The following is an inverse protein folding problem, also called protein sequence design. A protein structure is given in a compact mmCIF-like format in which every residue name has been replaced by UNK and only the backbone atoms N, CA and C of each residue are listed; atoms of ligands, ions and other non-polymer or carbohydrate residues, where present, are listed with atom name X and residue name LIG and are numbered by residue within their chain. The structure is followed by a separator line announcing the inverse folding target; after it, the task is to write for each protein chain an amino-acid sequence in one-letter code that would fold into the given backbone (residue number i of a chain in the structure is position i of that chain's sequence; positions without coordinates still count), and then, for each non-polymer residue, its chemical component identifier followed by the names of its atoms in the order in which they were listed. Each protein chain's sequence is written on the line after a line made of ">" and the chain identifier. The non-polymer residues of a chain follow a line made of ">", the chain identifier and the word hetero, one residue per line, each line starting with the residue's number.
data_IF_287694882962
#
_entry.id   IF_287694882962
#
_cell.length_a   1.000
_cell.length_b   1.000
_cell.length_c   1.000
_cell.angle_alpha   90.00
_cell.angle_beta   90.00
_cell.angle_gamma   90.00
#
_symmetry.space_group_name_H-M   'P 1'
#
loop_
_entity.id
_entity.type
_entity.pdbx_description
1 polymer ?
#
# COMPACT_ATOMS: atom_id res chain seq x y z
N UNK A 1 64.96 8.73 -59.68
CA UNK A 1 66.73 8.17 -60.00
C UNK A 1 66.77 7.51 -61.06
N UNK A 2 66.85 6.86 -61.84
CA UNK A 2 67.61 6.41 -63.57
C UNK A 2 67.15 4.90 -63.94
N UNK A 3 66.51 4.93 -64.96
CA UNK A 3 66.66 3.88 -65.73
C UNK A 3 67.95 3.79 -65.92
N UNK A 4 68.57 3.04 -66.77
CA UNK A 4 68.46 2.26 -68.45
C UNK A 4 68.69 0.81 -68.21
N UNK A 5 68.64 0.04 -69.69
CA UNK A 5 68.70 0.11 -70.89
C UNK A 5 68.79 -1.23 -71.06
N UNK A 6 68.16 -1.32 -72.87
CA UNK A 6 68.10 -1.97 -73.59
C UNK A 6 69.90 -2.11 -74.29
N UNK A 7 70.02 -3.37 -75.17
CA UNK A 7 69.48 -3.82 -76.58
C UNK A 7 70.37 -5.35 -76.52
N UNK A 8 69.48 -5.71 -78.03
CA UNK A 8 69.13 -5.33 -79.19
C UNK A 8 69.75 -6.41 -80.06
N UNK A 9 68.81 -7.13 -81.12
CA UNK A 9 69.37 -7.46 -82.53
C UNK A 9 69.16 -8.90 -82.49
N UNK A 10 68.53 -9.14 -83.67
CA UNK A 10 68.60 -10.16 -84.81
C UNK A 10 69.61 -10.25 -86.00
N UNK A 11 69.82 -11.31 -86.67
CA UNK A 11 68.74 -11.82 -87.27
C UNK A 11 69.35 -13.33 -87.95
N UNK A 12 68.46 -13.87 -89.01
CA UNK A 12 68.81 -14.17 -90.44
C UNK A 12 68.37 -15.75 -90.41
N UNK A 13 67.17 -15.70 -91.46
CA UNK A 13 67.01 -16.61 -92.72
C UNK A 13 67.55 -18.14 -92.53
N UNK A 14 65.92 -18.99 -93.39
CA UNK A 14 66.65 -19.73 -95.17
C UNK A 14 64.95 -20.59 -95.01
N UNK A 15 64.24 -19.76 -95.67
CA UNK A 15 63.88 -20.57 -97.10
C UNK A 15 63.59 -22.67 -96.62
N UNK A 16 62.44 -23.12 -97.11
CA UNK A 16 62.03 -24.22 -97.69
C UNK A 16 60.95 -24.94 -97.65
N UNK A 17 60.18 -25.06 -98.55
CA UNK A 17 59.19 -25.69 -99.01
C UNK A 17 57.94 -25.98 -98.44
N UNK A 18 56.28 -25.97 -99.06
CA UNK A 18 55.29 -26.10 -99.35
C UNK A 18 55.10 -27.31 -99.01
N UNK A 19 54.41 -27.50 -98.21
CA UNK A 19 53.30 -29.19 -98.46
C UNK A 19 51.86 -28.71 -97.90
N UNK A 20 50.95 -28.87 -98.38
CA UNK A 20 49.26 -28.13 -98.25
C UNK A 20 48.80 -28.60 -96.88
N UNK A 21 47.37 -27.97 -96.32
CA UNK A 21 47.49 -28.49 -95.28
C UNK A 21 46.07 -29.40 -95.37
N UNK A 22 46.72 -30.66 -94.52
CA UNK A 22 45.33 -31.63 -94.20
C UNK A 22 44.46 -30.74 -93.55
N UNK A 23 42.92 -31.38 -93.82
CA UNK A 23 42.05 -30.52 -93.53
C UNK A 23 41.75 -30.59 -91.71
N UNK A 24 41.57 -30.04 -90.98
CA UNK A 24 41.60 -30.65 -89.96
C UNK A 24 39.75 -30.73 -89.20
N UNK A 25 39.02 -32.21 -88.57
CA UNK A 25 37.90 -32.42 -88.53
C UNK A 25 37.71 -31.37 -87.53
N UNK A 26 36.56 -30.75 -87.48
CA UNK A 26 36.01 -29.89 -86.62
C UNK A 26 35.58 -31.04 -85.13
N UNK A 27 35.75 -30.29 -84.21
CA UNK A 27 35.15 -31.35 -83.03
C UNK A 27 33.81 -31.39 -82.95
N UNK A 28 33.07 -32.49 -83.15
CA UNK A 28 31.75 -32.77 -83.42
C UNK A 28 31.38 -32.56 -82.14
N UNK A 29 30.28 -31.40 -81.48
CA UNK A 29 30.02 -31.08 -80.39
C UNK A 29 28.70 -31.96 -79.72
N UNK A 30 29.20 -33.05 -79.22
CA UNK A 30 28.32 -34.03 -78.60
C UNK A 30 26.98 -33.36 -78.10
N UNK A 31 25.96 -33.56 -78.55
CA UNK A 31 24.78 -33.01 -78.34
C UNK A 31 24.28 -33.57 -76.83
N UNK A 32 23.99 -32.93 -75.64
CA UNK A 32 23.82 -33.44 -74.48
C UNK A 32 22.62 -34.24 -74.68
N UNK A 33 22.41 -35.48 -74.04
CA UNK A 33 21.57 -36.13 -73.81
C UNK A 33 19.62 -35.99 -73.58
N UNK A 34 19.12 -35.75 -73.92
CA UNK A 34 17.81 -34.78 -73.53
C UNK A 34 17.72 -35.11 -72.32
N UNK A 35 17.79 -36.57 -71.35
CA UNK A 35 17.91 -36.78 -70.47
C UNK A 35 19.05 -36.63 -69.05
N UNK A 36 20.66 -36.28 -69.38
CA UNK A 36 21.16 -35.55 -68.79
C UNK A 36 20.77 -34.36 -68.70
N UNK A 37 20.26 -33.48 -69.67
CA UNK A 37 19.96 -32.20 -69.22
C UNK A 37 18.80 -31.96 -68.41
N UNK A 38 17.89 -32.71 -68.32
CA UNK A 38 16.66 -33.21 -66.99
C UNK A 38 17.05 -33.47 -66.37
N UNK A 39 17.79 -34.09 -65.78
CA UNK A 39 18.80 -34.52 -64.54
C UNK A 39 19.30 -33.11 -63.71
N UNK A 40 19.96 -33.03 -64.76
CA UNK A 40 20.59 -31.75 -64.59
C UNK A 40 19.92 -30.10 -64.25
N UNK A 41 18.85 -30.00 -64.94
CA UNK A 41 17.62 -28.75 -64.37
C UNK A 41 17.55 -29.43 -63.22
N UNK A 42 16.75 -30.67 -63.00
CA UNK A 42 15.93 -31.33 -61.92
C UNK A 42 17.09 -31.02 -60.53
N UNK A 43 18.19 -31.27 -60.75
CA UNK A 43 19.25 -31.10 -59.72
C UNK A 43 19.65 -29.75 -59.27
N UNK A 44 19.23 -28.85 -60.29
CA UNK A 44 19.43 -27.46 -60.11
C UNK A 44 18.42 -26.64 -59.37
N UNK A 45 16.99 -27.32 -59.79
CA UNK A 45 15.58 -26.64 -59.15
C UNK A 45 15.69 -27.33 -57.62
N UNK A 46 15.97 -28.66 -57.57
CA UNK A 46 16.28 -29.71 -55.98
C UNK A 46 17.08 -28.51 -55.04
N UNK A 47 18.46 -28.05 -55.60
CA UNK A 47 19.59 -27.19 -54.65
C UNK A 47 18.76 -25.98 -54.73
N UNK A 48 18.47 -25.18 -55.74
CA UNK A 48 17.58 -23.93 -55.51
C UNK A 48 16.29 -24.09 -54.51
N UNK A 49 15.07 -24.52 -54.40
CA UNK A 49 14.59 -25.47 -54.07
C UNK A 49 14.97 -25.28 -52.52
N UNK A 50 15.44 -26.74 -52.61
CA UNK A 50 16.46 -26.68 -50.42
C UNK A 50 17.25 -25.19 -50.49
N UNK A 51 17.69 -24.87 -51.14
CA UNK A 51 18.30 -23.28 -50.64
C UNK A 51 17.15 -22.47 -49.97
N UNK A 52 16.36 -22.45 -50.82
CA UNK A 52 15.02 -21.37 -50.66
C UNK A 52 14.35 -21.71 -49.35
N UNK A 53 14.13 -23.16 -48.94
CA UNK A 53 13.72 -23.57 -47.72
C UNK A 53 14.73 -23.28 -46.57
N UNK A 54 15.77 -23.62 -46.43
CA UNK A 54 17.07 -23.37 -45.90
C UNK A 54 16.82 -21.59 -45.22
N UNK A 55 16.81 -20.90 -46.57
CA UNK A 55 16.99 -19.53 -45.98
C UNK A 55 15.62 -18.88 -45.19
N UNK A 56 14.48 -19.64 -45.64
CA UNK A 56 13.03 -19.27 -45.30
C UNK A 56 12.91 -20.20 -43.86
N UNK A 57 13.33 -20.93 -43.68
CA UNK A 57 13.77 -21.95 -42.50
C UNK A 57 14.79 -21.27 -41.50
N UNK A 58 15.90 -20.42 -41.83
CA UNK A 58 16.66 -19.85 -40.76
C UNK A 58 16.31 -18.24 -40.52
N UNK A 59 14.89 -17.96 -41.25
CA UNK A 59 14.55 -16.59 -40.36
C UNK A 59 12.99 -16.87 -40.40
N UNK A 60 12.72 -17.19 -39.95
CA UNK A 60 11.09 -18.28 -39.76
C UNK A 60 11.43 -17.59 -38.05
N UNK A 61 10.23 -16.79 -37.42
CA UNK A 61 10.08 -17.13 -36.42
C UNK A 61 9.60 -18.39 -35.76
N UNK A 62 10.29 -18.51 -34.03
CA UNK A 62 9.70 -20.04 -33.67
C UNK A 62 8.80 -20.13 -32.91
N UNK A 63 7.78 -21.03 -33.16
CA UNK A 63 7.07 -21.40 -32.35
C UNK A 63 6.94 -21.03 -30.79
N UNK A 64 5.90 -20.71 -30.25
CA UNK A 64 6.18 -19.68 -28.59
C UNK A 64 5.48 -21.23 -28.10
N UNK A 65 6.54 -21.08 -26.81
CA UNK A 65 6.74 -21.63 -26.32
C UNK A 65 5.16 -22.45 -25.42
N UNK A 66 4.83 -23.43 -25.18
CA UNK A 66 3.26 -24.35 -24.46
C UNK A 66 3.74 -23.90 -23.05
N UNK A 67 2.70 -22.95 -22.47
CA UNK A 67 2.44 -22.17 -21.27
C UNK A 67 1.73 -23.04 -20.50
N UNK A 68 1.73 -23.50 -18.89
CA UNK A 68 1.04 -24.29 -18.17
C UNK A 68 0.98 -23.29 -17.05
N UNK A 69 -0.24 -23.05 -16.61
CA UNK A 69 -0.46 -22.41 -15.11
C UNK A 69 -0.75 -23.57 -14.18
N UNK A 70 0.12 -23.34 -12.94
CA UNK A 70 -0.50 -24.19 -11.68
C UNK A 70 -1.32 -22.88 -10.66
N UNK A 71 -2.26 -24.10 -10.84
CA UNK A 71 -3.64 -23.81 -10.21
C UNK A 71 -3.54 -23.44 -8.70
N UNK A 72 -3.72 -22.38 -7.69
CA UNK A 72 -3.00 -22.02 -6.48
C UNK A 72 -4.73 -22.27 -5.58
N UNK A 73 -4.89 -23.36 -4.97
CA UNK A 73 -6.16 -22.99 -4.23
C UNK A 73 -6.37 -21.97 -3.05
N UNK A 74 -7.78 -21.00 -3.33
CA UNK A 74 -7.95 -19.92 -2.18
C UNK A 74 -7.51 -20.11 -0.86
N UNK A 75 -7.36 -19.68 -0.76
CA UNK A 75 -7.35 -19.79 1.52
C UNK A 75 -8.41 -18.56 2.02
N UNK A 76 -8.97 -19.50 3.31
CA UNK A 76 -9.87 -18.36 3.99
C UNK A 76 -8.97 -18.60 5.04
N UNK A 77 -9.64 -17.38 5.95
CA UNK A 77 -8.77 -16.96 6.77
C UNK A 77 -10.38 -16.85 7.86
N UNK A 78 -10.47 -17.32 8.99
CA UNK A 78 -11.99 -17.04 10.04
C UNK A 78 -11.93 -15.39 10.41
N UNK A 79 -12.85 -14.72 10.77
CA UNK A 79 -13.41 -13.90 11.89
C UNK A 79 -12.61 -13.94 12.92
N UNK A 80 -12.01 -13.51 13.87
CA UNK A 80 -11.97 -13.33 15.22
C UNK A 80 -12.81 -13.08 16.06
N UNK A 81 -13.04 -13.81 17.47
CA UNK A 81 -14.53 -13.49 18.11
C UNK A 81 -13.68 -12.31 19.16
N UNK A 82 -14.23 -11.44 18.86
CA UNK A 82 -13.81 -10.13 19.46
C UNK A 82 -14.75 -9.99 20.93
N UNK A 83 -14.16 -9.53 22.17
CA UNK A 83 -14.27 -9.98 23.50
C UNK A 83 -15.57 -8.14 23.76
N UNK A 84 -16.19 -7.54 22.82
CA UNK A 84 -17.03 -6.46 22.85
C UNK A 84 -17.85 -6.29 24.23
N UNK A 85 -18.06 -5.12 24.99
CA UNK A 85 -18.78 -5.15 26.32
C UNK A 85 -20.51 -5.32 25.64
N UNK A 86 -20.81 -5.98 26.75
CA UNK A 86 -22.31 -6.45 26.62
C UNK A 86 -23.16 -4.87 26.54
N UNK A 87 -22.95 -3.57 25.99
CA UNK A 87 -23.39 -2.36 26.55
C UNK A 87 -23.02 -1.74 25.43
N UNK A 88 -24.01 -0.57 24.89
CA UNK A 88 -23.40 0.67 24.23
C UNK A 88 -22.87 0.53 22.96
N UNK A 89 -21.86 1.08 22.50
CA UNK A 89 -21.54 0.80 21.09
C UNK A 89 -19.90 0.92 21.09
N UNK A 90 -19.24 0.70 19.88
CA UNK A 90 -17.63 0.86 20.02
C UNK A 90 -17.36 0.70 18.30
N UNK A 91 -16.36 0.94 18.07
CA UNK A 91 -15.24 0.34 17.14
C UNK A 91 -13.59 0.51 17.41
N UNK A 92 -13.18 -0.33 16.22
CA UNK A 92 -11.79 -0.51 16.43
C UNK A 92 -11.22 -0.10 15.29
N UNK A 93 -9.57 0.59 14.78
CA UNK A 93 -8.89 0.86 13.48
C UNK A 93 -7.71 0.31 13.91
N UNK A 94 -7.10 -0.05 12.80
CA UNK A 94 -5.47 -0.38 13.41
C UNK A 94 -5.15 0.77 11.80
N UNK A 95 -4.24 1.78 12.21
CA UNK A 95 -3.15 2.25 11.18
C UNK A 95 -2.63 1.49 9.78
N UNK A 96 -2.72 1.52 9.13
CA UNK A 96 -1.57 1.11 7.76
C UNK A 96 -2.32 -0.31 7.78
N UNK A 97 -3.03 -1.00 8.36
CA UNK A 97 -3.46 -2.57 8.36
C UNK A 97 -4.71 -2.48 7.39
N UNK A 98 -5.23 -3.56 6.29
CA UNK A 98 -6.40 -3.70 5.74
C UNK A 98 -7.40 -4.14 6.62
N UNK A 99 -8.14 -4.03 7.09
CA UNK A 99 -9.16 -4.48 7.72
C UNK A 99 -10.65 -4.89 7.01
N UNK A 100 -11.62 -5.35 6.92
CA UNK A 100 -12.75 -6.17 6.38
C UNK A 100 -13.43 -5.04 5.87
N UNK A 101 -12.98 -3.51 6.43
CA UNK A 101 -13.60 -2.20 6.33
C UNK A 101 -13.00 -1.65 5.70
N UNK A 102 -13.57 -0.15 4.95
CA UNK A 102 -12.53 0.52 4.62
C UNK A 102 -12.19 1.44 5.46
N UNK A 103 -10.96 1.87 5.22
CA UNK A 103 -10.03 3.09 6.10
C UNK A 103 -9.34 2.39 7.22
N UNK A 104 -9.20 1.48 7.54
CA UNK A 104 -8.16 0.25 8.28
C UNK A 104 -9.57 -0.02 9.70
N UNK A 105 -10.74 0.32 9.70
CA UNK A 105 -11.47 -0.04 10.32
C UNK A 105 -11.69 -1.69 10.42
N UNK A 106 -11.42 -2.12 11.61
CA UNK A 106 -11.08 -3.67 11.66
C UNK A 106 -12.47 -4.20 12.27
N UNK A 107 -13.04 -3.35 13.74
CA UNK A 107 -14.08 -4.16 13.92
C UNK A 107 -15.09 -3.18 14.30
N UNK A 108 -16.40 -3.00 14.59
CA UNK A 108 -17.44 -2.52 15.50
C UNK A 108 -18.66 -3.07 16.09
N UNK A 109 -19.37 -2.63 17.37
CA UNK A 109 -20.10 -3.21 17.93
C UNK A 109 -21.26 -2.22 18.08
N UNK A 110 -22.69 -2.51 18.23
CA UNK A 110 -23.73 -1.93 18.84
C UNK A 110 -24.64 -0.73 17.80
N UNK A 111 -24.80 0.35 18.15
CA UNK A 111 -24.94 1.40 17.20
C UNK A 111 -24.03 1.98 16.31
N UNK A 112 -24.38 1.91 15.28
CA UNK A 112 -24.09 2.77 13.80
C UNK A 112 -24.64 4.34 14.09
N UNK A 113 -25.60 4.33 14.88
CA UNK A 113 -26.19 5.89 14.23
C UNK A 113 -25.37 7.21 15.32
N UNK A 114 -25.59 8.11 15.22
CA UNK A 114 -25.12 8.78 16.28
C UNK A 114 -25.07 8.86 17.86
N UNK A 115 -24.22 9.29 18.65
CA UNK A 115 -24.48 8.69 19.98
C UNK A 115 -23.44 10.28 20.79
N UNK A 116 -24.49 10.56 22.05
CA UNK A 116 -23.66 11.45 22.75
C UNK A 116 -22.29 10.88 23.12
N UNK A 117 -21.29 11.99 22.66
CA UNK A 117 -19.74 11.44 22.70
C UNK A 117 -19.23 11.94 24.55
N UNK A 118 -19.82 12.90 25.32
CA UNK A 118 -19.16 13.55 26.34
C UNK A 118 -18.17 14.63 25.72
N UNK A 119 -17.11 14.18 26.95
CA UNK A 119 -15.80 15.35 26.59
C UNK A 119 -15.20 14.88 25.26
N UNK A 120 -15.00 13.49 24.91
CA UNK A 120 -14.76 12.97 23.68
C UNK A 120 -14.88 14.39 22.56
N UNK A 121 -15.69 15.26 22.74
CA UNK A 121 -15.96 16.14 21.74
C UNK A 121 -14.26 17.52 21.57
N UNK A 122 -14.01 17.27 23.05
CA UNK A 122 -12.60 17.92 23.21
C UNK A 122 -11.90 17.44 22.26
N UNK A 123 -11.31 16.34 21.50
CA UNK A 123 -10.88 16.23 20.60
C UNK A 123 -11.13 17.20 19.22
N UNK A 124 -12.19 16.80 19.24
CA UNK A 124 -12.83 17.96 17.48
C UNK A 124 -12.11 19.57 18.22
N UNK A 125 -12.41 19.86 19.21
CA UNK A 125 -11.91 21.55 19.81
C UNK A 125 -10.54 21.53 19.41
N UNK A 126 -9.62 20.54 20.30
CA UNK A 126 -8.22 20.49 20.07
C UNK A 126 -7.72 20.93 18.02
N UNK A 127 -8.40 19.54 17.55
CA UNK A 127 -7.75 20.02 16.04
C UNK A 127 -8.52 21.16 15.39
N UNK A 128 -9.47 21.69 15.54
CA UNK A 128 -10.08 22.78 14.96
C UNK A 128 -9.26 23.91 15.27
N UNK A 129 -8.89 24.05 16.44
CA UNK A 129 -7.97 25.25 17.65
C UNK A 129 -6.88 25.51 16.77
N UNK A 130 -6.07 23.97 16.62
CA UNK A 130 -4.45 23.56 16.01
C UNK A 130 -4.63 23.82 14.42
N UNK A 131 -5.63 23.63 13.90
CA UNK A 131 -6.13 24.04 12.58
C UNK A 131 -6.38 25.58 12.20
N UNK A 132 -6.97 26.46 12.65
CA UNK A 132 -6.58 27.63 13.07
C UNK A 132 -5.87 28.25 13.49
N UNK A 133 -4.91 27.96 14.54
CA UNK A 133 -3.85 27.84 15.00
C UNK A 133 -2.19 27.07 15.22
N UNK A 134 -2.02 27.05 14.18
CA UNK A 134 -0.90 25.92 14.04
C UNK A 134 0.20 26.61 14.78
N UNK A 135 0.45 25.42 15.95
CA UNK A 135 1.89 25.34 16.19
C UNK A 135 3.10 25.00 15.92
N UNK A 136 3.58 25.84 15.54
CA UNK A 136 4.98 25.54 14.61
C UNK A 136 6.15 24.80 15.27
N UNK A 137 6.75 23.84 14.43
CA UNK A 137 7.68 22.75 15.09
C UNK A 137 8.88 23.36 16.34
N UNK A 138 8.94 23.07 17.08
CA UNK A 138 10.37 23.23 18.30
C UNK A 138 9.31 25.03 18.62
N UNK A 139 8.21 25.36 18.43
CA UNK A 139 7.64 25.97 19.47
C UNK A 139 6.57 25.38 20.36
N UNK A 140 6.21 26.47 21.13
CA UNK A 140 4.87 25.90 22.07
C UNK A 140 3.65 27.11 21.43
N UNK A 141 3.53 27.24 20.39
CA UNK A 141 2.49 28.18 19.79
C UNK A 141 2.50 30.15 20.38
N UNK A 142 1.07 30.24 20.12
CA UNK A 142 1.03 31.63 21.07
C UNK A 142 1.40 31.71 22.28
N UNK A 143 1.28 33.45 22.82
CA UNK A 143 0.52 33.21 24.39
C UNK A 143 -0.57 33.54 24.18
N UNK A 144 -1.84 32.91 25.02
CA UNK A 144 -2.78 33.12 25.76
C UNK A 144 -2.97 34.35 26.64
N UNK A 145 -3.93 35.09 26.55
CA UNK A 145 -3.76 35.78 27.82
C UNK A 145 -5.06 35.42 28.30
N UNK A 146 -5.17 35.08 30.01
CA UNK A 146 -6.85 34.87 30.44
C UNK A 146 -6.85 35.97 30.96
N UNK A 147 -8.52 36.30 31.07
CA UNK A 147 -8.91 37.28 31.37
C UNK A 147 -10.37 37.16 32.62
N UNK A 148 -10.41 37.97 33.26
CA UNK A 148 -11.63 37.50 34.06
C UNK A 148 -12.83 36.92 33.28
N UNK A 149 -13.09 37.44 32.25
CA UNK A 149 -13.67 36.88 31.07
C UNK A 149 -14.02 34.72 31.44
N UNK A 150 -12.60 34.70 31.24
CA UNK A 150 -12.36 33.10 31.53
C UNK A 150 -12.40 32.52 32.63
N UNK A 151 -12.30 33.46 33.66
CA UNK A 151 -12.81 33.19 34.84
C UNK A 151 -14.38 32.89 35.00
N UNK A 152 -14.98 33.59 34.35
CA UNK A 152 -16.41 33.90 34.08
C UNK A 152 -16.64 32.30 33.61
N UNK A 153 -16.32 31.41 32.37
CA UNK A 153 -15.77 30.22 32.12
C UNK A 153 -15.93 28.97 32.69
N UNK A 154 -15.06 29.60 33.93
CA UNK A 154 -14.75 28.63 34.93
C UNK A 154 -16.11 28.22 35.79
N UNK A 155 -16.47 29.81 36.35
CA UNK A 155 -17.75 29.46 37.39
C UNK A 155 -18.85 28.92 36.99
N UNK A 156 -19.15 29.23 35.36
CA UNK A 156 -20.16 28.42 34.46
C UNK A 156 -20.22 27.09 34.63
N UNK A 157 -19.17 26.70 33.73
CA UNK A 157 -18.49 25.17 34.14
C UNK A 157 -18.40 24.48 35.29
N UNK A 158 -18.72 25.01 36.65
CA UNK A 158 -18.70 24.45 38.05
C UNK A 158 -20.20 24.30 37.76
N UNK A 159 -21.11 25.67 37.51
CA UNK A 159 -22.16 25.50 37.61
C UNK A 159 -23.11 24.15 37.25
N UNK A 160 -22.75 24.23 35.85
CA UNK A 160 -22.97 22.91 35.16
C UNK A 160 -22.55 21.53 35.51
N UNK A 161 -21.67 21.51 36.61
CA UNK A 161 -20.97 19.92 37.17
C UNK A 161 -20.09 19.55 36.07
N UNK A 162 -19.36 20.42 34.58
CA UNK A 162 -18.47 20.09 34.22
C UNK A 162 -17.01 20.29 34.85
N UNK A 163 -16.50 19.26 34.40
CA UNK A 163 -14.66 19.10 34.86
C UNK A 163 -13.95 20.68 34.23
N UNK A 164 -13.13 21.14 35.60
CA UNK A 164 -12.67 21.95 35.69
C UNK A 164 -10.86 21.93 35.54
N UNK A 165 -10.34 23.20 35.13
CA UNK A 165 -9.11 23.37 35.39
C UNK A 165 -8.82 24.91 36.43
N UNK A 166 -7.99 25.34 37.04
CA UNK A 166 -7.81 26.33 37.67
C UNK A 166 -7.64 27.53 36.54
N UNK A 167 -8.14 29.13 36.94
CA UNK A 167 -7.61 29.72 36.42
C UNK A 167 -7.85 30.98 36.80
N UNK A 168 -7.37 32.60 36.44
CA UNK A 168 -7.08 33.56 37.13
C UNK A 168 -6.61 34.36 36.15
N UNK A 169 -7.67 35.88 36.30
CA UNK A 169 -7.49 36.49 35.47
C UNK A 169 -5.62 37.18 35.38
N UNK A 170 -5.04 37.89 34.52
CA UNK A 170 -3.61 37.81 34.18
C UNK A 170 -2.93 36.52 33.98
N UNK A 171 -3.30 35.22 33.94
CA UNK A 171 -2.44 33.95 33.96
C UNK A 171 -2.44 34.12 32.12
N UNK A 172 -0.96 34.29 32.19
CA UNK A 172 -0.44 33.54 30.78
C UNK A 172 -0.38 32.47 30.32
N UNK A 173 -0.43 31.69 29.29
CA UNK A 173 -0.31 30.56 29.31
C UNK A 173 0.32 30.16 27.33
N UNK A 174 1.30 29.22 27.05
CA UNK A 174 0.86 28.88 25.80
C UNK A 174 -0.17 28.10 25.25
N UNK A 175 0.11 28.04 23.76
CA UNK A 175 -1.38 27.59 23.14
C UNK A 175 -1.21 25.63 23.55
N UNK A 176 0.13 25.40 23.81
CA UNK A 176 0.56 24.31 23.75
C UNK A 176 0.02 23.71 25.72
N UNK A 177 1.00 24.40 26.56
CA UNK A 177 0.28 24.59 27.73
C UNK A 177 -1.25 24.61 27.58
N UNK A 178 -2.46 25.64 27.20
CA UNK A 178 -3.62 25.35 27.18
C UNK A 178 -4.49 24.05 26.48
N UNK A 179 -3.80 23.97 25.84
CA UNK A 179 -4.09 22.46 25.28
C UNK A 179 -4.06 21.51 26.04
N UNK A 180 -2.59 20.94 26.96
CA UNK A 180 -2.51 20.34 28.03
C UNK A 180 -3.47 20.89 29.01
N UNK A 181 -3.94 21.45 29.59
CA UNK A 181 -5.21 21.57 30.35
C UNK A 181 -6.22 21.48 29.78
N UNK A 182 -6.74 21.66 28.52
CA UNK A 182 -7.79 21.20 27.66
C UNK A 182 -7.80 19.14 27.98
N UNK A 183 -6.54 18.94 27.58
CA UNK A 183 -7.34 17.35 26.98
C UNK A 183 -6.71 16.61 28.83
N UNK A 184 -6.05 16.59 29.20
CA UNK A 184 -5.32 16.03 30.66
C UNK A 184 -6.66 16.04 31.32
N UNK A 185 -6.85 17.12 32.02
CA UNK A 185 -7.88 16.60 33.38
C UNK A 185 -9.44 17.07 32.64
N UNK A 186 -9.45 17.31 31.40
CA UNK A 186 -10.80 17.29 30.65
C UNK A 186 -11.59 18.56 30.81
N UNK A 187 -10.76 19.84 31.07
CA UNK A 187 -11.13 21.51 31.60
C UNK A 187 -12.36 21.87 30.37
N UNK A 188 -13.54 21.88 30.72
CA UNK A 188 -14.66 22.50 29.99
C UNK A 188 -14.54 24.32 29.52
N UNK A 189 -13.65 24.49 30.72
CA UNK A 189 -13.62 25.90 30.88
C UNK A 189 -12.37 26.22 29.85
N UNK A 190 -11.51 25.40 29.98
CA UNK A 190 -10.25 25.91 28.81
C UNK A 190 -10.60 25.51 27.52
N UNK A 191 -12.16 24.18 27.19
CA UNK A 191 -12.66 24.31 25.79
C UNK A 191 -12.97 25.35 25.43
N UNK A 192 -13.64 26.01 26.21
CA UNK A 192 -14.66 27.67 25.92
C UNK A 192 -13.66 28.65 25.59
N UNK A 193 -12.23 28.58 26.49
CA UNK A 193 -11.33 29.76 26.22
C UNK A 193 -10.74 29.95 25.26
N UNK A 194 -10.18 28.39 24.36
CA UNK A 194 -9.99 28.00 23.59
C UNK A 194 -10.70 28.52 22.21
N UNK A 195 -11.86 27.87 22.35
CA UNK A 195 -12.20 28.39 21.60
C UNK A 195 -12.71 29.74 20.63
N UNK A 196 -12.64 30.26 22.33
CA UNK A 196 -13.28 31.99 21.85
C UNK A 196 -11.77 32.27 21.63
N UNK A 197 -10.79 32.37 22.19
CA UNK A 197 -9.49 32.95 21.96
C UNK A 197 -8.92 32.76 20.22
N UNK A 198 -9.48 31.43 19.67
CA UNK A 198 -9.29 31.16 18.18
C UNK A 198 -10.28 31.62 17.37
N UNK A 199 -11.46 32.11 17.62
CA UNK A 199 -12.50 32.11 16.70
C UNK A 199 -13.30 33.39 16.88
N UNK A 200 -12.70 33.83 18.15
CA UNK A 200 -13.56 35.39 18.95
C UNK A 200 -14.98 34.71 19.53
N UNK A 201 -15.71 34.11 19.01
CA UNK A 201 -16.80 33.45 20.10
C UNK A 201 -17.13 32.35 19.89
N UNK A 202 -17.63 31.29 20.83
CA UNK A 202 -17.87 30.12 20.50
C UNK A 202 -19.08 29.70 19.38
N UNK A 203 -20.02 30.61 18.55
CA UNK A 203 -20.71 30.31 17.45
C UNK A 203 -19.69 30.53 16.11
N UNK A 204 -18.63 31.51 16.78
CA UNK A 204 -17.70 31.32 15.82
C UNK A 204 -17.03 30.17 15.23
N UNK A 205 -16.27 29.47 16.89
CA UNK A 205 -16.38 28.12 16.54
C UNK A 205 -16.80 26.61 16.27
N UNK A 206 -18.61 27.32 16.90
CA UNK A 206 -19.44 25.79 15.91
C UNK A 206 -19.23 25.97 14.55
N UNK A 207 -19.24 26.98 14.00
CA UNK A 207 -19.17 27.26 12.39
C UNK A 207 -18.14 27.09 11.82
N UNK A 208 -16.78 27.06 12.29
CA UNK A 208 -15.75 26.48 11.57
C UNK A 208 -15.57 25.05 11.83
N UNK A 209 -15.75 24.63 13.23
CA UNK A 209 -15.67 23.10 13.37
C UNK A 209 -16.81 22.51 12.77
N UNK A 210 -17.95 22.82 11.89
CA UNK A 210 -18.74 22.15 11.61
C UNK A 210 -18.00 22.23 9.90
N UNK A 211 -17.74 23.50 9.58
CA UNK A 211 -16.82 23.57 7.95
C UNK A 211 -15.77 22.55 8.34
N UNK A 212 -14.91 22.51 9.31
CA UNK A 212 -13.67 21.55 9.58
C UNK A 212 -14.22 19.91 9.23
N UNK A 213 -15.09 19.58 9.69
CA UNK A 213 -16.02 18.41 9.89
C UNK A 213 -16.26 17.79 8.76
N UNK A 214 -17.31 18.81 7.88
CA UNK A 214 -17.42 18.69 6.47
C UNK A 214 -16.54 18.25 5.14
N UNK A 215 -15.17 19.45 5.55
CA UNK A 215 -14.31 19.16 4.73
C UNK A 215 -13.89 17.68 4.54
N UNK A 216 -13.63 16.88 6.06
CA UNK A 216 -13.23 15.60 6.12
C UNK A 216 -14.55 14.31 5.85
N UNK A 217 -15.39 14.56 5.16
CA UNK A 217 -16.35 14.09 5.35
C UNK A 217 -17.04 13.40 6.66
N UNK A 218 -16.64 13.89 7.56
CA UNK A 218 -17.17 13.02 9.41
C UNK A 218 -18.92 14.11 9.79
N UNK A 219 -19.40 13.75 8.61
CA UNK A 219 -21.30 14.67 8.46
C UNK A 219 -22.28 13.82 9.76
N UNK A 220 -21.64 12.68 10.28
CA UNK A 220 -22.06 12.11 11.36
C UNK A 220 -21.86 12.66 12.73
N UNK A 221 -20.93 13.36 12.97
CA UNK A 221 -20.23 14.33 13.84
C UNK A 221 -20.65 15.90 13.79
N UNK A 222 -21.60 15.93 14.81
CA UNK A 222 -22.08 17.25 15.54
C UNK A 222 -21.90 17.91 16.94
N UNK A 223 -21.12 19.01 16.94
CA UNK A 223 -20.82 19.54 18.07
C UNK A 223 -21.81 20.45 18.18
N UNK A 224 -22.18 20.86 19.55
CA UNK A 224 -23.62 21.46 20.05
C UNK A 224 -22.82 22.88 20.91
N UNK A 225 -21.92 22.52 21.32
CA UNK A 225 -20.93 23.02 22.29
C UNK A 225 -19.00 22.97 22.27
N UNK A 226 -18.34 23.57 22.88
CA UNK A 226 -17.28 23.75 22.85
C UNK A 226 -16.50 22.31 23.99
N UNK A 227 -17.46 21.60 24.75
CA UNK A 227 -16.80 20.33 25.43
C UNK A 227 -17.03 19.05 25.56
N UNK A 228 -18.28 19.33 25.14
CA UNK A 228 -19.59 17.82 25.01
C UNK A 228 -20.48 17.27 26.14
N UNK A 229 -20.46 18.68 26.81
CA UNK A 229 -21.55 18.41 27.88
C UNK A 229 -22.93 18.86 27.64
N UNK A 230 -23.18 19.17 26.03
CA UNK A 230 -24.20 19.28 25.27
C UNK A 230 -24.95 17.85 24.77
N UNK A 231 -26.01 17.21 25.32
CA UNK A 231 -26.67 16.17 24.63
C UNK A 231 -26.53 16.05 23.03
N UNK A 232 -26.85 17.28 22.64
CA UNK A 232 -26.96 17.32 21.19
C UNK A 232 -24.87 17.39 20.55
N UNK A 233 -24.19 17.63 21.23
CA UNK A 233 -22.74 17.19 20.35
C UNK A 233 -22.64 15.69 20.24
N UNK A 234 -23.02 15.08 19.21
CA UNK A 234 -22.80 13.42 18.83
C UNK A 234 -21.54 13.40 18.04
N UNK A 235 -21.79 11.94 18.02
CA UNK A 235 -21.04 11.12 16.64
C UNK A 235 -21.65 9.88 16.52
N UNK A 236 -20.80 9.60 15.35
CA UNK A 236 -20.93 7.89 15.01
C UNK A 236 -18.91 7.13 15.82
N UNK A 237 -19.32 6.08 16.41
CA UNK A 237 -18.23 5.36 16.68
C UNK A 237 -17.02 5.39 15.48
N UNK A 238 -17.64 5.03 14.30
CA UNK A 238 -16.43 5.09 13.24
C UNK A 238 -15.68 6.85 13.14
N UNK A 239 -16.41 7.52 13.27
CA UNK A 239 -15.80 8.77 13.16
C UNK A 239 -14.91 9.35 14.53
N UNK A 240 -15.42 9.06 15.47
CA UNK A 240 -14.64 8.87 16.65
C UNK A 240 -13.29 8.82 16.27
N UNK A 241 -13.48 7.13 15.95
CA UNK A 241 -12.25 6.34 15.67
C UNK A 241 -11.33 7.39 14.60
N UNK A 242 -11.75 7.81 13.88
CA UNK A 242 -11.27 8.87 12.69
C UNK A 242 -10.14 10.41 13.76
N UNK A 243 -11.88 10.99 14.15
CA UNK A 243 -11.29 11.82 15.03
C UNK A 243 -10.19 11.52 15.79
N UNK A 244 -9.88 9.97 16.38
CA UNK A 244 -8.51 9.51 17.36
C UNK A 244 -7.31 9.63 16.33
N UNK A 245 -7.44 8.78 15.16
CA UNK A 245 -6.31 8.72 14.00
C UNK A 245 -6.25 10.27 13.40
N UNK A 246 -6.61 11.30 13.29
CA UNK A 246 -6.04 12.46 13.64
C UNK A 246 -4.92 13.44 14.39
N UNK A 247 -6.09 13.21 15.71
CA UNK A 247 -5.02 13.60 16.88
C UNK A 247 -3.93 12.72 16.84
N UNK A 248 -3.86 11.41 16.56
CA UNK A 248 -2.49 11.18 17.07
C UNK A 248 -1.69 11.12 15.99
N UNK A 249 -1.78 10.87 14.85
CA UNK A 249 -1.06 11.56 13.70
C UNK A 249 -0.73 13.26 13.72
N UNK A 250 -1.38 13.98 14.98
CA UNK A 250 -0.84 15.22 14.70
C UNK A 250 0.17 15.51 15.81
N UNK A 251 1.70 16.50 15.62
CA UNK A 251 2.76 16.15 16.47
C UNK A 251 2.84 16.65 17.46
N UNK A 252 1.23 17.56 17.72
CA UNK A 252 1.54 18.27 18.84
C UNK A 252 0.40 17.74 19.70
N UNK A 253 -0.63 17.14 19.74
CA UNK A 253 -1.80 16.33 20.39
C UNK A 253 -1.22 15.29 20.88
N UNK A 254 -0.54 14.44 20.25
CA UNK A 254 -0.10 12.82 20.08
C UNK A 254 0.83 12.98 21.52
N UNK A 255 1.37 13.66 21.99
CA UNK A 255 2.68 13.67 22.96
C UNK A 255 1.76 14.52 24.03
N UNK A 256 0.77 15.04 24.31
CA UNK A 256 -0.42 15.95 25.16
C UNK A 256 -1.11 13.96 25.64
N UNK A 257 -1.46 14.09 25.08
CA UNK A 257 -2.96 12.75 25.15
C UNK A 257 -2.12 12.09 26.11
N UNK A 258 -0.99 11.83 25.75
CA UNK A 258 0.18 10.49 26.34
C UNK A 258 0.77 10.70 27.57
N UNK A 259 0.38 11.44 28.12
CA UNK A 259 1.09 12.10 29.39
C UNK A 259 0.36 11.57 30.73
N UNK A 260 0.64 11.35 31.24
CA UNK A 260 0.04 11.08 32.76
C UNK A 260 -0.39 12.03 33.77
N UNK A 261 0.50 13.27 33.31
CA UNK A 261 0.19 14.54 34.30
C UNK A 261 1.34 15.26 33.66
N UNK A 262 0.74 16.58 34.10
CA UNK A 262 1.64 17.73 33.19
C UNK A 262 1.96 18.92 34.76
N UNK A 263 2.80 19.91 35.19
CA UNK A 263 2.69 20.78 35.79
C UNK A 263 2.52 22.12 34.97
N UNK A 264 1.38 22.68 35.00
CA UNK A 264 1.80 24.38 34.27
C UNK A 264 1.37 25.38 35.39
N UNK A 265 2.64 25.99 34.63
CA UNK A 265 2.64 27.34 35.35
C UNK A 265 1.54 27.95 35.80
N UNK A 266 1.09 28.38 36.70
CA UNK A 266 -0.10 29.26 37.64
C UNK A 266 -1.24 28.48 37.05
N UNK A 267 -1.10 27.35 36.75
CA UNK A 267 -2.49 26.85 37.11
C UNK A 267 -2.02 25.26 38.30
N UNK A 268 -0.80 24.79 38.20
CA UNK A 268 -0.62 22.98 39.16
C UNK A 268 -0.63 22.41 38.47
N UNK A 269 -0.53 21.43 38.88
CA UNK A 269 -0.62 19.80 38.70
C UNK A 269 -1.41 19.35 37.57
N UNK A 270 -1.74 19.00 36.48
CA UNK A 270 -2.96 18.45 35.82
C UNK A 270 -2.65 16.97 35.57
N UNK A 271 -3.58 16.08 36.26
CA UNK A 271 -3.64 15.08 35.37
C UNK A 271 -4.57 14.16 34.39
N UNK A 272 -4.21 13.63 33.61
CA UNK A 272 -4.94 13.08 33.04
C UNK A 272 -6.34 11.86 33.14
N UNK A 273 -6.99 11.56 33.26
CA UNK A 273 -8.20 11.59 33.35
C UNK A 273 -8.21 9.69 32.59
N UNK A 274 -7.29 9.50 31.61
CA UNK A 274 -7.44 8.31 31.41
C UNK A 274 -6.52 7.26 31.95
N UNK A 275 -7.29 6.40 32.64
CA UNK A 275 -6.66 5.79 33.89
C UNK A 275 -5.93 4.24 33.18
N UNK A 276 -6.33 4.28 31.90
CA UNK A 276 -5.19 3.27 30.97
C UNK A 276 -4.45 3.48 30.89
N UNK A 277 -3.82 4.56 30.75
CA UNK A 277 -2.05 4.81 30.12
C UNK A 277 -1.35 3.92 30.70
N UNK A 278 -0.23 3.29 29.71
CA UNK A 278 0.77 2.72 30.33
C UNK A 278 0.39 1.25 30.14
N UNK A 279 -1.05 0.40 30.48
CA UNK A 279 -1.89 -0.71 30.18
C UNK A 279 -1.81 -1.36 29.23
N UNK A 280 -1.32 -2.41 28.56
CA UNK A 280 -1.32 -3.15 27.28
C UNK A 280 -1.48 -2.20 26.23
N UNK A 281 -0.47 -1.38 26.37
CA UNK A 281 0.30 -0.51 25.12
C UNK A 281 -0.31 0.84 25.05
N UNK A 282 -1.39 0.77 26.06
CA UNK A 282 -2.48 2.10 25.92
C UNK A 282 -1.63 3.60 26.06
N UNK A 283 -1.99 4.65 24.49
CA UNK A 283 -0.97 5.68 25.07
C UNK A 283 -1.84 7.35 25.21
N UNK A 284 -2.72 6.99 24.37
CA UNK A 284 -3.92 8.06 24.79
C UNK A 284 -5.39 7.23 24.54
N UNK A 285 -6.71 8.06 24.59
CA UNK A 285 -6.57 9.78 24.10
C UNK A 285 -7.50 10.62 24.60
N UNK A 286 -8.93 10.12 24.91
CA UNK A 286 -9.88 11.19 25.83
C UNK A 286 -10.73 10.30 26.57
N UNK A 287 -11.20 10.75 27.63
CA UNK A 287 -12.19 10.06 28.20
C UNK A 287 -13.44 11.04 28.05
N UNK A 288 -14.45 11.01 28.27
CA UNK A 288 -15.74 11.11 28.30
C UNK A 288 -16.86 11.01 29.19
N UNK A 289 -17.50 11.47 29.52
CA UNK A 289 -18.89 11.17 30.68
C UNK A 289 -20.24 12.34 30.63
N UNK A 290 -21.29 12.01 30.67
CA UNK A 290 -22.39 12.40 30.74
C UNK A 290 -23.28 11.57 31.14
N UNK A 291 -24.59 12.64 31.80
CA UNK A 291 -25.59 10.97 32.53
C UNK A 291 -26.50 10.71 30.89
N UNK A 292 -26.06 11.22 29.54
CA UNK A 292 -26.56 10.30 28.31
C UNK A 292 -25.89 9.94 27.56
N UNK A 293 -24.07 10.05 27.58
CA UNK A 293 -23.28 9.22 27.13
C UNK A 293 -22.63 8.27 27.71
N UNK A 294 -23.52 7.53 28.92
CA UNK A 294 -22.39 7.37 30.22
C UNK A 294 -21.00 7.53 30.42
N UNK A 295 -19.98 6.35 30.76
CA UNK A 295 -18.82 6.56 30.39
C UNK A 295 -17.88 6.03 29.08
N UNK A 296 -17.34 6.83 28.49
CA UNK A 296 -16.57 6.91 27.29
C UNK A 296 -14.94 6.64 27.35
N UNK A 297 -15.03 6.09 26.49
CA UNK A 297 -13.12 6.09 26.29
C UNK A 297 -12.90 6.02 24.69
N UNK A 298 -12.21 6.98 24.22
CA UNK A 298 -11.20 6.92 22.71
C UNK A 298 -10.00 6.45 23.13
N UNK A 299 -9.42 5.61 22.54
CA UNK A 299 -7.97 5.71 23.08
C UNK A 299 -6.98 4.79 22.25
N UNK A 300 -6.04 5.19 21.95
CA UNK A 300 -5.07 4.50 21.09
C UNK A 300 -3.84 3.40 22.01
N UNK A 301 -3.45 2.81 20.94
CA UNK A 301 -2.67 1.93 22.09
C UNK A 301 -1.21 1.16 20.76
N UNK A 302 -0.26 1.27 21.13
CA UNK A 302 0.99 0.68 20.15
C UNK A 302 1.26 -0.83 20.49
N UNK A 303 0.82 -1.60 19.43
CA UNK A 303 1.56 -3.03 19.76
C UNK A 303 2.22 -3.57 18.87
N UNK A 304 2.98 -4.60 19.10
CA UNK A 304 3.76 -6.08 18.53
C UNK A 304 3.54 -6.76 17.61
N UNK A 305 2.70 -7.02 16.90
CA UNK A 305 1.82 -8.12 15.93
C UNK A 305 2.55 -8.63 15.35
N UNK A 306 3.00 -10.15 15.10
CA UNK A 306 3.78 -10.50 14.23
C UNK A 306 4.60 -10.38 13.74
N UNK A 307 5.20 -9.75 15.19
CA UNK A 307 6.63 -9.10 14.81
C UNK A 307 6.77 -7.35 14.40
N UNK A 308 5.82 -6.95 14.15
CA UNK A 308 5.31 -5.53 13.08
C UNK A 308 4.89 -4.69 13.96
N UNK A 309 5.46 -3.70 14.41
CA UNK A 309 4.77 -2.61 14.89
C UNK A 309 3.07 -1.94 13.92
N UNK A 310 2.41 -2.05 15.52
CA UNK A 310 1.05 -2.07 14.84
C UNK A 310 0.10 -0.76 16.03
N UNK A 311 -0.39 0.52 15.45
CA UNK A 311 -0.87 1.54 15.92
C UNK A 311 -2.46 1.31 15.89
N UNK A 312 -3.13 1.01 16.84
CA UNK A 312 -4.40 0.30 16.79
C UNK A 312 -5.15 2.37 17.75
N UNK A 313 -6.71 2.45 16.75
CA UNK A 313 -7.68 3.65 17.30
C UNK A 313 -8.74 2.98 17.75
N UNK A 314 -9.15 2.90 18.91
CA UNK A 314 -10.59 2.26 19.11
C UNK A 314 -11.39 3.36 20.14
N UNK A 315 -12.57 3.26 20.44
CA UNK A 315 -14.03 3.38 21.09
C UNK A 315 -14.88 2.91 22.01
N UNK A 316 -14.96 3.18 22.79
CA UNK A 316 -16.50 2.43 23.87
C UNK A 316 -16.67 3.30 24.23
N UNK A 317 -18.53 3.17 24.58
CA UNK A 317 -19.44 4.33 24.62
C UNK A 317 -20.81 3.90 25.87
N UNK A 318 -21.07 4.50 26.40
CA UNK A 318 -21.91 3.93 27.37
C UNK A 318 -22.26 2.69 28.82
N UNK A 319 -20.69 2.68 29.12
CA UNK A 319 -20.34 2.22 30.48
C UNK A 319 -21.04 3.02 31.22
N UNK A 320 -21.62 2.09 32.69
CA UNK A 320 -21.71 2.81 33.58
C UNK A 320 -21.01 3.49 34.61
N UNK A 321 -19.71 3.26 34.67
CA UNK A 321 -18.55 3.53 35.19
C UNK A 321 -17.04 3.56 34.28
N UNK A 322 -16.15 4.19 34.66
CA UNK A 322 -14.62 4.18 34.27
C UNK A 322 -14.23 2.88 34.57
N UNK A 323 -14.04 2.61 36.09
CA UNK A 323 -13.41 1.17 35.88
C UNK A 323 -13.76 0.11 35.54
N UNK A 324 -15.87 -0.24 35.21
CA UNK A 324 -16.04 -1.14 34.44
C UNK A 324 -15.58 -0.58 32.90
N UNK A 325 -15.92 0.29 32.17
CA UNK A 325 -15.18 0.47 31.06
C UNK A 325 -13.51 0.20 30.83
N UNK A 326 -12.79 0.42 31.60
CA UNK A 326 -11.54 0.11 31.83
C UNK A 326 -11.00 -1.42 31.55
N UNK A 327 -11.70 -1.93 32.62
CA UNK A 327 -11.47 -3.22 32.63
C UNK A 327 -11.90 -4.21 31.31
N UNK A 328 -13.57 -3.70 30.29
CA UNK A 328 -13.71 -4.40 29.32
C UNK A 328 -12.74 -3.89 27.95
N UNK A 329 -11.91 -2.74 27.96
CA UNK A 329 -11.22 -2.48 27.08
C UNK A 329 -10.12 -3.38 26.96
N UNK A 330 -9.34 -3.32 28.77
CA UNK A 330 -8.19 -4.62 28.70
C UNK A 330 -8.48 -5.98 28.48
N UNK A 331 -9.83 -6.29 28.20
CA UNK A 331 -10.24 -7.54 28.04
C UNK A 331 -10.27 -7.60 26.48
N UNK A 332 -10.50 -6.43 25.91
CA UNK A 332 -11.33 -6.23 23.99
C UNK A 332 -9.40 -6.23 23.61
N UNK A 333 -8.50 -5.53 24.31
CA UNK A 333 -7.60 -4.98 23.13
C UNK A 333 -6.74 -6.63 23.07
N UNK A 334 -6.40 -8.02 23.81
CA UNK A 334 -5.80 -9.23 23.63
C UNK A 334 -6.34 -9.47 22.59
N UNK A 335 -7.94 -9.71 22.63
CA UNK A 335 -9.38 -10.80 21.62
C UNK A 335 -8.71 -9.44 20.27
N UNK A 336 -8.90 -8.56 19.69
CA UNK A 336 -8.44 -7.69 18.76
C UNK A 336 -6.65 -8.49 18.18
N UNK A 337 -6.40 -7.96 19.70
CA UNK A 337 -4.99 -8.60 19.05
C UNK A 337 -4.42 -9.82 18.06
N UNK A 338 -5.18 -10.50 18.52
CA UNK A 338 -5.29 -12.12 18.61
C UNK A 338 -6.31 -12.62 16.42
N UNK A 339 -6.55 -11.43 16.14
CA UNK A 339 -7.31 -11.37 14.93
C UNK A 339 -5.95 -11.02 13.63
N UNK A 340 -5.10 -10.34 14.01
CA UNK A 340 -4.13 -10.07 13.35
C UNK A 340 -3.55 -11.61 12.72
N UNK A 341 -3.19 -11.57 11.41
CA UNK A 341 -2.00 -12.74 10.48
C UNK A 341 -1.30 -11.93 9.88
N UNK A 342 -0.18 -12.67 9.77
CA UNK A 342 0.55 -12.67 8.26
C UNK A 342 0.20 -13.22 7.12
N UNK A 343 -0.06 -12.90 5.93
CA UNK A 343 -0.81 -13.49 4.97
C UNK A 343 0.79 -13.55 3.91
N UNK A 344 1.30 -14.82 3.33
CA UNK A 344 2.21 -14.87 2.58
C UNK A 344 1.50 -14.60 1.44
N UNK A 345 2.10 -13.75 0.24
CA UNK A 345 1.47 -13.92 -0.87
C UNK A 345 2.22 -14.20 -2.19
N UNK A 346 3.68 -14.63 -2.13
CA UNK A 346 4.27 -15.05 -2.23
C UNK A 346 5.73 -15.65 -1.55
N UNK A 347 6.51 -16.78 -1.76
CA UNK A 347 7.92 -17.03 -1.44
C UNK A 347 8.88 -17.04 -2.59
N UNK A 348 9.69 -16.46 -2.20
CA UNK A 348 11.04 -16.07 -3.21
C UNK A 348 11.50 -17.92 -3.59
N UNK A 349 11.19 -18.18 -5.50
CA UNK A 349 11.45 -19.20 -5.95
C UNK A 349 10.16 -20.20 -5.91
N UNK A 350 9.09 -19.52 -5.46
CA UNK A 350 7.78 -20.43 -5.95
C UNK A 350 7.07 -20.50 -7.12
N UNK A 351 6.82 -21.35 -7.16
CA UNK A 351 6.57 -21.94 -8.84
C UNK A 351 4.98 -21.74 -9.44
N UNK A 352 4.88 -21.00 -9.95
CA UNK A 352 3.38 -20.64 -10.75
C UNK A 352 3.07 -21.09 -11.98
N UNK A 353 4.10 -21.58 -12.73
CA UNK A 353 3.50 -22.43 -14.07
C UNK A 353 5.57 -22.68 -14.56
N UNK A 354 4.92 -22.68 -15.89
CA UNK A 354 5.79 -23.80 -16.76
C UNK A 354 6.12 -22.93 -18.23
N UNK A 355 6.79 -23.25 -19.02
CA UNK A 355 7.10 -23.31 -19.79
C UNK A 355 7.32 -24.61 -20.90
N UNK A 356 6.96 -25.13 -22.03
CA UNK A 356 8.02 -26.05 -22.63
C UNK A 356 8.32 -25.74 -23.91
N UNK A 357 9.43 -25.40 -24.76
CA UNK A 357 9.48 -25.46 -26.24
C UNK A 357 9.26 -26.36 -27.05
N UNK A 358 8.84 -26.04 -28.18
CA UNK A 358 8.44 -27.43 -29.32
C UNK A 358 9.95 -28.86 -29.95
N UNK A 359 11.34 -27.89 -29.17
CA UNK A 359 12.14 -28.34 -28.98
C UNK A 359 12.56 -29.08 -27.81
N UNK A 360 11.91 -28.92 -26.55
CA UNK A 360 11.92 -29.74 -25.20
C UNK A 360 13.10 -29.36 -24.49
N UNK A 361 13.35 -27.97 -24.61
CA UNK A 361 13.67 -27.44 -23.34
C UNK A 361 12.45 -26.90 -22.54
N UNK A 362 12.54 -26.27 -21.19
CA UNK A 362 11.81 -25.97 -20.79
C UNK A 362 12.25 -25.10 -19.34
N UNK A 363 11.47 -24.50 -18.96
CA UNK A 363 12.00 -23.05 -17.78
C UNK A 363 10.60 -23.36 -16.91
N UNK A 364 11.26 -22.65 -15.44
CA UNK A 364 9.84 -22.71 -14.54
C UNK A 364 9.34 -21.10 -14.45
N UNK A 365 7.91 -20.74 -14.05
CA UNK A 365 7.54 -19.32 -13.82
C UNK A 365 7.35 -19.28 -12.82
N UNK A 366 8.25 -18.78 -11.86
CA UNK A 366 8.52 -18.26 -10.42
C UNK A 366 8.70 -17.13 -10.03
N UNK A 367 8.03 -16.85 -8.82
CA UNK A 367 8.19 -15.20 -7.82
C UNK A 367 9.56 -15.36 -7.47
N UNK A 368 9.95 -14.27 -7.91
CA UNK A 368 11.13 -13.49 -8.03
C UNK A 368 11.14 -12.80 -6.72
N UNK A 369 10.59 -13.13 -5.67
CA UNK A 369 10.49 -12.04 -4.60
C UNK A 369 9.15 -12.80 -3.18
N UNK A 370 9.47 -12.93 -1.83
CA UNK A 370 8.76 -12.89 -1.43
C UNK A 370 7.83 -11.46 -0.55
N UNK A 371 6.97 -12.08 -1.02
CA UNK A 371 5.91 -11.22 -0.36
C UNK A 371 4.82 -11.25 0.71
N UNK A 372 4.60 -10.24 1.73
CA UNK A 372 3.72 -10.65 2.68
C UNK A 372 3.00 -9.44 3.28
N UNK A 373 1.66 -9.52 3.66
CA UNK A 373 0.78 -8.66 4.23
C UNK A 373 0.28 -9.00 5.62
N UNK A 374 -0.10 -8.08 6.26
CA UNK A 374 -0.62 -8.06 8.00
C UNK A 374 -1.95 -7.99 7.65
N UNK A 375 -2.76 -8.61 7.87
CA UNK A 375 -4.15 -8.44 7.80
C UNK A 375 -4.56 -8.80 9.16
N UNK A 376 -6.35 -8.23 9.14
CA UNK A 376 -7.08 -8.62 9.97
C UNK A 376 -8.45 -8.93 10.20
N UNK A 377 -8.70 -9.94 10.69
CA UNK A 377 -10.28 -10.86 10.67
C UNK A 377 -10.67 -11.44 9.51
N UNK A 378 -11.42 -11.96 8.75
CA UNK A 378 -11.92 -12.22 7.93
C UNK A 378 -10.98 -12.31 6.84
N UNK A 379 -10.29 -13.09 6.21
CA UNK A 379 -9.60 -12.83 5.01
C UNK A 379 -9.64 -14.06 3.29
N UNK A 380 -10.19 -13.79 2.80
CA UNK A 380 -9.99 -14.45 1.45
C UNK A 380 -9.28 -14.17 0.21
N UNK A 381 -7.57 -15.10 0.43
CA UNK A 381 -7.17 -15.07 -0.73
C UNK A 381 -7.21 -15.85 -1.98
N UNK A 382 -7.11 -15.31 -2.95
CA UNK A 382 -7.00 -15.89 -3.95
C UNK A 382 -5.89 -15.35 -5.58
N UNK A 383 -5.58 -16.35 -6.13
CA UNK A 383 -4.41 -16.07 -7.09
C UNK A 383 -4.87 -16.25 -8.37
N UNK A 384 -4.62 -15.59 -9.23
CA UNK A 384 -4.58 -15.31 -10.89
C UNK A 384 -3.16 -15.48 -11.38
N UNK A 385 -3.05 -16.26 -12.23
CA UNK A 385 -1.33 -16.31 -12.83
C UNK A 385 -1.50 -15.82 -14.69
N UNK A 386 -1.27 -14.73 -15.04
CA UNK A 386 -0.95 -14.62 -16.32
C UNK A 386 0.24 -14.84 -16.65
N UNK A 387 0.56 -15.53 -17.85
CA UNK A 387 2.05 -15.93 -18.01
C UNK A 387 1.86 -15.51 -19.57
N UNK A 388 3.50 -14.81 -20.01
CA UNK A 388 3.77 -13.86 -21.30
C UNK A 388 3.77 -14.91 -22.12
N UNK A 389 3.43 -15.13 -23.87
CA UNK A 389 4.16 -15.88 -25.01
C UNK A 389 5.63 -15.69 -24.79
N UNK A 390 6.08 -16.42 -25.02
CA UNK A 390 7.61 -16.52 -25.56
C UNK A 390 8.04 -17.95 -25.95
N UNK A 391 8.84 -17.52 -27.27
CA UNK A 391 9.61 -18.32 -28.29
C UNK A 391 11.24 -18.73 -27.49
N UNK A 392 12.23 -17.67 -26.43
CA UNK A 392 12.67 -17.89 -25.95
C UNK A 392 12.89 -17.10 -24.91
N UNK A 393 13.74 -17.71 -23.79
CA UNK A 393 13.82 -17.09 -22.63
C UNK A 393 14.87 -17.16 -21.93
N UNK A 394 15.59 -16.38 -21.78
CA UNK A 394 16.76 -15.95 -20.56
C UNK A 394 16.60 -16.36 -18.91
N UNK A 395 17.71 -16.79 -18.41
CA UNK A 395 17.23 -16.99 -16.83
C UNK A 395 17.48 -15.47 -16.15
N UNK A 396 16.24 -15.09 -15.25
CA UNK A 396 16.06 -14.34 -14.58
C UNK A 396 15.05 -13.19 -15.25
N UNK A 397 14.53 -13.90 -16.45
CA UNK A 397 14.00 -12.68 -17.29
C UNK A 397 12.49 -12.70 -16.83
N UNK A 398 11.64 -11.80 -16.88
CA UNK A 398 10.66 -11.80 -16.58
C UNK A 398 9.41 -12.05 -17.50
N UNK A 399 8.73 -12.61 -17.35
CA UNK A 399 8.08 -13.80 -18.10
C UNK A 399 6.08 -14.14 -17.67
N UNK A 400 6.12 -13.12 -16.48
CA UNK A 400 4.60 -12.85 -16.37
C UNK A 400 4.24 -12.15 -15.25
N UNK A 401 2.93 -12.58 -14.54
CA UNK A 401 2.60 -11.92 -13.04
C UNK A 401 1.51 -12.63 -12.46
N UNK A 402 1.70 -13.25 -11.27
CA UNK A 402 1.07 -13.31 -10.58
C UNK A 402 0.24 -12.23 -9.47
N UNK A 403 -1.21 -12.28 -10.27
CA UNK A 403 -2.20 -11.33 -9.22
C UNK A 403 -2.50 -12.41 -8.04
N UNK A 404 -2.30 -11.77 -6.67
CA UNK A 404 -2.92 -12.22 -5.62
C UNK A 404 -3.79 -10.85 -4.75
N UNK A 405 -5.39 -11.59 -5.06
CA UNK A 405 -6.42 -10.87 -4.44
C UNK A 405 -6.63 -11.10 -2.84
N UNK A 406 -6.57 -10.25 -2.16
CA UNK A 406 -6.74 -10.12 -0.63
C UNK A 406 -8.01 -9.32 -0.46
N UNK A 407 -8.85 -9.95 -0.32
CA UNK A 407 -10.88 -9.27 0.21
C UNK A 407 -10.70 -8.42 -1.11
N UNK A 408 -10.72 -8.59 -2.65
CA UNK A 408 -10.80 -7.83 -3.42
C UNK A 408 -9.77 -6.90 -3.94
N UNK A 409 -8.76 -6.50 -3.36
CA UNK A 409 -7.51 -6.16 -3.50
C UNK A 409 -6.71 -6.97 -4.22
N UNK A 410 -5.79 -6.43 -5.15
CA UNK A 410 -4.79 -7.20 -5.98
C UNK A 410 -3.59 -6.50 -5.60
N UNK A 411 -2.76 -7.50 -5.47
CA UNK A 411 -1.29 -7.53 -5.15
C UNK A 411 -0.10 -8.17 -6.50
N UNK A 412 -0.09 -6.98 -8.09
CA UNK A 412 0.72 -8.00 -8.52
C UNK A 412 2.46 -8.49 -8.15
N UNK A 413 2.43 -9.62 -8.46
CA UNK A 413 4.22 -10.15 -8.44
C UNK A 413 4.40 -10.60 -9.67
N UNK A 414 5.32 -9.56 -10.19
CA UNK A 414 6.24 -10.13 -11.64
C UNK A 414 7.10 -11.85 -11.34
N UNK A 415 6.76 -12.55 -12.06
CA UNK A 415 6.90 -14.15 -12.15
C UNK A 415 8.72 -13.67 -13.39
N UNK A 416 9.47 -14.55 -13.11
CA UNK A 416 11.00 -14.85 -13.42
C UNK A 416 10.80 -16.12 -13.98
N UNK A 417 11.40 -16.11 -15.13
CA UNK A 417 12.22 -17.68 -15.45
C UNK A 417 13.29 -17.87 -14.45
N UNK A 418 12.80 -19.45 -14.27
CA UNK A 418 14.46 -20.51 -13.85
C UNK A 418 14.43 -21.39 -14.62
N UNK A 419 15.65 -21.10 -15.20
CA UNK A 419 15.95 -21.75 -16.81
C UNK A 419 15.96 -21.08 -17.95
N UNK A 420 16.21 -21.89 -18.75
CA UNK A 420 16.94 -21.10 -19.83
C UNK A 420 16.02 -22.00 -21.52
N UNK A 421 15.59 -20.99 -22.29
CA UNK A 421 14.80 -21.84 -23.37
C UNK A 421 15.72 -21.16 -24.77
N UNK A 422 16.74 -21.66 -24.93
CA UNK A 422 17.23 -21.22 -25.97
C UNK A 422 16.69 -21.51 -27.28
N UNK A 423 17.54 -20.81 -28.57
CA UNK A 423 17.23 -20.88 -29.79
C UNK A 423 17.70 -21.83 -30.28
N UNK A 424 16.90 -22.89 -30.66
CA UNK A 424 17.48 -24.54 -31.20
C UNK A 424 18.19 -24.84 -32.45
N UNK A 425 18.80 -23.48 -32.78
CA UNK A 425 19.80 -22.82 -33.82
C UNK A 425 19.17 -23.73 -35.37
N UNK A 426 20.22 -23.36 -36.74
CA UNK A 426 19.70 -23.81 -37.77
C UNK A 426 19.13 -25.21 -38.22
N UNK A 427 20.10 -26.32 -37.48
CA UNK A 427 19.53 -28.05 -37.69
C UNK A 427 17.95 -27.96 -37.07
N UNK A 428 17.40 -27.62 -36.29
CA UNK A 428 16.68 -27.82 -35.63
C UNK A 428 15.48 -27.08 -37.07
N UNK A 429 15.43 -26.02 -37.30
CA UNK A 429 14.88 -24.90 -37.85
C UNK A 429 14.36 -26.06 -39.49
N UNK A 430 15.11 -26.49 -39.67
CA UNK A 430 15.29 -27.19 -41.34
C UNK A 430 14.28 -28.38 -40.98
N UNK A 431 14.73 -29.14 -40.05
CA UNK A 431 14.36 -30.51 -39.86
C UNK A 431 12.68 -30.83 -39.43
N UNK A 432 12.50 -29.22 -38.93
CA UNK A 432 10.91 -29.46 -38.33
C UNK A 432 10.37 -28.50 -39.40
N UNK A 433 10.04 -28.58 -40.36
CA UNK A 433 8.94 -27.54 -41.19
C UNK A 433 7.58 -27.65 -40.61
N UNK A 434 7.05 -28.90 -39.92
CA UNK A 434 5.65 -28.67 -39.61
C UNK A 434 5.88 -27.85 -37.88
N UNK A 435 6.60 -27.38 -37.53
CA UNK A 435 6.24 -26.93 -36.45
C UNK A 435 6.24 -25.46 -36.38
N UNK A 436 7.26 -25.05 -37.37
CA UNK A 436 7.50 -23.59 -38.20
C UNK A 436 6.20 -23.03 -39.19
N UNK A 437 5.95 -24.30 -39.82
CA UNK A 437 4.92 -23.78 -40.74
C UNK A 437 3.47 -24.48 -40.96
N UNK A 438 3.48 -24.90 -39.46
CA UNK A 438 2.36 -26.19 -39.89
C UNK A 438 0.92 -25.43 -39.38
#
# INVERSE_FOLDING_TARGET
>A
MTSPTRPDRSPIDVVGSVTAPEAAAAPRRRRPRPLAVIGVVLAAVLVSASGAYAANAAGAELPVATAVVQETPPTVIDAPAVAWPSYGAGAISAVGVQGPAAGGMLASYGSTGQLPIGSIAKVVTALVVLSAKPIAEGTDGETIAFTSTDVGYYNDSVAENGSVAPVSAGLELTEREALTVLMLPSANNYAKSLAVWAFGSEEGYLAAARTWLDERGLTGTVVADTSGLSPATVSTTLEMVVLGELLIGDPVLAPIVAMPSAVIPGVGTVENTNTLLGQAGVDGIKTGTTDEAGACLLFSLDATVEGRPVTMVGVVVGARTHPQLAADVLTLIPTVEAGFRTVTLTEEGQDFGSYTSAWGESAVAESGEAQSLLVWGATTVTTSVSLDPVEVVADGQEVGTVNVDVNGQAYPVPLVADGTIEDPGFGWRVTNPGELFG
#
